data_IF_525587971646
#
_entry.id   IF_525587971646
#
_cell.length_a   1.000
_cell.length_b   1.000
_cell.length_c   1.000
_cell.angle_alpha   90.00
_cell.angle_beta   90.00
_cell.angle_gamma   90.00
#
_symmetry.space_group_name_H-M   'P 1'
#
loop_
_entity.id
_entity.type
_entity.pdbx_description
1 polymer ?
#
# COMPACT_ATOMS: atom_id res chain seq x y z
N UNK A 1 -12.50 -6.44 9.73
CA UNK A 1 -12.09 -7.32 10.70
C UNK A 1 -10.81 -8.19 9.87
N UNK A 2 -9.90 -8.40 10.23
CA UNK A 2 -8.68 -9.08 9.49
C UNK A 2 -8.69 -10.56 9.67
N UNK A 3 -9.07 -11.47 9.06
CA UNK A 3 -9.01 -12.90 8.69
C UNK A 3 -6.99 -13.75 8.34
N UNK A 4 -6.43 -14.23 9.59
CA UNK A 4 -5.14 -15.13 9.27
C UNK A 4 -5.05 -15.25 7.73
N UNK A 5 -6.13 -15.81 6.85
CA UNK A 5 -6.06 -15.93 5.17
C UNK A 5 -5.62 -14.52 4.82
N UNK A 6 -6.38 -13.44 5.18
CA UNK A 6 -5.62 -11.93 4.47
C UNK A 6 -4.44 -11.64 4.56
N UNK A 7 -3.99 -11.96 5.98
CA UNK A 7 -2.87 -11.44 6.37
C UNK A 7 -1.59 -12.45 5.90
N UNK A 8 -1.99 -13.61 5.42
CA UNK A 8 -0.98 -14.46 4.18
C UNK A 8 -1.00 -14.12 2.88
N UNK A 9 -2.14 -13.98 2.70
CA UNK A 9 -2.14 -13.64 0.67
C UNK A 9 -1.22 -12.61 0.71
N UNK A 10 -1.67 -11.71 1.64
CA UNK A 10 -0.83 -9.78 1.31
C UNK A 10 0.73 -10.23 1.61
N UNK A 11 0.55 -10.80 2.88
CA UNK A 11 2.05 -10.44 3.09
C UNK A 11 3.19 -11.89 2.50
N UNK A 12 2.30 -12.69 1.73
CA UNK A 12 3.54 -13.32 0.38
C UNK A 12 3.55 -12.70 -0.67
N UNK A 13 3.03 -11.32 -1.18
CA UNK A 13 3.76 -10.41 -2.09
C UNK A 13 5.06 -9.97 -1.29
N UNK A 14 4.75 -9.22 0.00
CA UNK A 14 5.90 -8.73 0.42
C UNK A 14 7.34 -10.07 1.32
N UNK A 15 7.11 -10.82 0.34
CA UNK A 15 8.33 -12.00 0.92
C UNK A 15 8.60 -12.62 2.10
N UNK A 16 6.88 -12.95 2.72
CA UNK A 16 6.71 -13.49 3.77
C UNK A 16 5.84 -15.23 3.90
N UNK A 17 6.01 -16.11 4.06
CA UNK A 17 5.97 -17.43 3.78
C UNK A 17 5.69 -17.76 4.85
N UNK A 18 3.99 -18.57 5.11
CA UNK A 18 4.01 -19.46 6.40
C UNK A 18 4.13 -20.66 6.45
N UNK A 19 5.17 -21.15 7.70
CA UNK A 19 5.45 -22.37 7.92
C UNK A 19 4.95 -22.94 8.72
N UNK A 20 3.81 -22.29 9.25
CA UNK A 20 3.40 -23.85 9.85
C UNK A 20 1.70 -22.37 10.65
N UNK A 21 0.85 -23.55 10.51
CA UNK A 21 -0.36 -22.82 11.12
C UNK A 21 -1.60 -24.27 11.79
N UNK A 22 -2.00 -24.03 13.24
CA UNK A 22 -3.05 -25.23 13.54
C UNK A 22 -4.15 -24.31 14.24
N UNK A 23 -4.17 -23.01 13.79
CA UNK A 23 -5.69 -22.54 13.74
C UNK A 23 -6.34 -22.12 12.49
N UNK A 24 -7.76 -22.09 12.05
CA UNK A 24 -8.42 -21.78 10.80
C UNK A 24 -7.69 -20.82 10.15
N UNK A 25 -7.72 -20.89 8.92
CA UNK A 25 -7.45 -19.73 8.19
C UNK A 25 -8.91 -18.43 8.40
N UNK A 26 -9.87 -18.91 8.99
CA UNK A 26 -10.54 -17.40 9.22
C UNK A 26 -10.61 -16.71 10.79
N UNK A 27 -9.39 -17.67 11.47
CA UNK A 27 -9.18 -16.74 12.86
C UNK A 27 -9.14 -15.08 12.47
N UNK A 28 -9.65 -14.40 13.46
CA UNK A 28 -9.78 -12.86 13.22
C UNK A 28 -8.48 -12.00 14.18
N UNK A 29 -8.08 -11.48 13.35
CA UNK A 29 -6.60 -10.76 14.30
C UNK A 29 -7.32 -9.35 14.20
N UNK A 30 -7.01 -8.41 15.31
CA UNK A 30 -7.75 -7.28 16.08
C UNK A 30 -6.41 -6.41 16.69
N UNK A 31 -4.86 -6.82 16.90
CA UNK A 31 -4.23 -6.47 17.73
C UNK A 31 -2.86 -6.94 17.18
N UNK A 32 -1.57 -5.77 16.80
CA UNK A 32 -0.43 -5.89 16.91
C UNK A 32 0.55 -5.22 17.79
N UNK A 33 1.74 -6.16 18.14
CA UNK A 33 2.29 -6.28 19.32
C UNK A 33 4.11 -6.46 18.91
N UNK A 34 4.85 -6.00 19.10
CA UNK A 34 6.14 -6.03 19.00
C UNK A 34 6.90 -6.56 21.08
N UNK A 35 7.98 -7.24 20.50
CA UNK A 35 8.54 -7.55 22.22
C UNK A 35 9.33 -6.52 22.65
N UNK A 36 8.86 -5.87 23.46
CA UNK A 36 10.16 -5.07 24.39
C UNK A 36 10.41 -5.75 25.74
N UNK A 37 12.08 -6.05 25.34
CA UNK A 37 12.76 -6.35 26.72
C UNK A 37 12.42 -5.61 28.02
N UNK A 38 12.25 -4.51 28.34
CA UNK A 38 12.02 -3.31 28.92
C UNK A 38 10.66 -3.26 29.77
N UNK A 39 9.63 -4.00 29.36
CA UNK A 39 8.49 -4.07 29.57
C UNK A 39 8.11 -4.77 30.82
N UNK A 40 7.51 -4.56 31.85
CA UNK A 40 7.26 -4.84 33.23
C UNK A 40 6.84 -6.15 32.99
N UNK A 41 6.12 -5.63 32.33
CA UNK A 41 4.83 -7.31 31.53
C UNK A 41 4.81 -7.10 30.53
N UNK A 42 4.53 -8.34 29.61
CA UNK A 42 4.71 -8.76 28.08
C UNK A 42 3.57 -7.73 27.29
N UNK A 43 3.53 -7.07 26.30
CA UNK A 43 2.48 -6.72 25.82
C UNK A 43 1.44 -7.72 25.25
N UNK A 44 0.17 -7.82 25.27
CA UNK A 44 -0.87 -8.54 24.61
C UNK A 44 -1.50 -8.50 23.21
N UNK A 45 -1.21 -9.67 22.34
CA UNK A 45 -1.96 -9.08 21.48
C UNK A 45 -2.24 -10.37 20.25
N UNK A 46 -2.77 -10.22 19.10
CA UNK A 46 -3.01 -11.21 18.56
C UNK A 46 -1.61 -11.61 17.38
N UNK A 47 -1.02 -10.52 16.97
CA UNK A 47 0.21 -10.84 16.40
C UNK A 47 1.06 -9.92 16.80
N UNK A 48 2.36 -10.77 17.02
CA UNK A 48 3.67 -10.69 17.19
C UNK A 48 4.46 -10.47 16.41
N UNK A 49 5.36 -9.34 16.10
CA UNK A 49 6.27 -9.43 15.26
C UNK A 49 8.09 -9.61 16.63
N UNK A 50 8.40 -10.69 16.36
CA UNK A 50 9.41 -10.80 17.16
C UNK A 50 10.71 -10.04 16.45
N UNK A 51 10.85 -8.72 16.18
CA UNK A 51 11.94 -7.80 15.92
C UNK A 51 12.71 -7.87 17.36
N UNK A 52 14.26 -8.54 16.96
CA UNK A 52 15.37 -8.72 17.30
C UNK A 52 15.08 -9.86 18.60
N UNK A 53 14.77 -11.24 18.21
CA UNK A 53 14.75 -12.62 18.38
C UNK A 53 16.07 -12.86 17.61
N UNK A 54 16.92 -13.38 18.90
CA UNK A 54 17.84 -14.43 17.70
C UNK A 54 17.84 -15.99 17.60
N UNK A 55 16.73 -16.45 18.12
CA UNK A 55 16.25 -18.41 17.02
C UNK A 55 14.98 -17.44 16.72
N UNK A 56 14.45 -18.67 16.43
CA UNK A 56 12.58 -19.00 16.21
C UNK A 56 12.11 -19.35 17.45
N UNK A 57 12.95 -20.09 18.41
CA UNK A 57 12.45 -20.73 19.94
C UNK A 57 12.16 -19.53 20.61
N UNK A 58 13.12 -18.53 20.49
CA UNK A 58 12.91 -17.30 21.38
C UNK A 58 11.97 -16.60 20.64
N UNK A 59 11.76 -16.42 19.73
CA UNK A 59 10.36 -15.58 18.99
C UNK A 59 8.88 -16.22 19.26
N UNK A 60 9.22 -17.65 19.63
CA UNK A 60 8.44 -18.41 19.47
C UNK A 60 7.52 -17.99 21.52
N UNK A 61 8.57 -18.54 22.59
CA UNK A 61 8.75 -17.96 23.85
C UNK A 61 8.01 -16.47 24.09
N UNK A 62 8.57 -15.86 23.19
CA UNK A 62 7.71 -14.24 23.63
C UNK A 62 6.37 -14.17 22.76
N UNK A 63 5.81 -15.28 21.39
CA UNK A 63 5.01 -15.24 21.42
C UNK A 63 3.68 -16.23 22.27
N UNK A 64 4.06 -16.88 23.14
CA UNK A 64 3.09 -17.79 24.01
C UNK A 64 2.99 -16.60 25.56
N UNK A 65 4.17 -15.47 25.45
CA UNK A 65 4.52 -14.58 26.42
C UNK A 65 3.13 -13.68 26.46
N UNK A 66 3.14 -12.76 24.86
CA UNK A 66 2.52 -12.60 24.75
C UNK A 66 1.02 -12.66 24.37
N UNK A 67 0.63 -14.03 24.28
CA UNK A 67 -0.34 -14.65 23.63
C UNK A 67 -0.85 -14.33 22.72
N UNK A 68 -0.05 -14.47 21.60
CA UNK A 68 -0.66 -14.18 19.85
C UNK A 68 -0.59 -15.48 19.64
N UNK A 69 -1.37 -15.12 18.52
CA UNK A 69 -2.35 -16.09 17.57
C UNK A 69 -1.33 -15.98 16.24
N UNK A 70 -0.34 -15.40 15.99
CA UNK A 70 0.59 -15.04 15.06
C UNK A 70 1.44 -14.58 15.58
N UNK A 71 2.69 -15.78 14.89
CA UNK A 71 3.84 -14.47 15.40
C UNK A 71 4.72 -14.86 13.33
N UNK A 72 5.15 -13.65 13.18
CA UNK A 72 6.15 -13.15 12.63
C UNK A 72 7.61 -13.07 12.97
N UNK A 73 8.41 -13.68 12.39
CA UNK A 73 9.84 -14.06 12.07
C UNK A 73 10.70 -14.36 11.27
N UNK A 74 11.98 -14.27 11.92
CA UNK A 74 13.20 -14.56 11.19
C UNK A 74 13.72 -15.84 11.12
N UNK A 75 14.31 -16.69 10.22
CA UNK A 75 14.90 -17.83 10.64
C UNK A 75 14.65 -18.97 9.79
N UNK A 76 15.44 -19.78 9.32
CA UNK A 76 15.07 -21.38 8.32
C UNK A 76 14.77 -22.13 9.24
N UNK A 77 15.01 -22.68 10.66
CA UNK A 77 14.40 -23.37 10.94
C UNK A 77 13.32 -23.98 11.12
N UNK A 78 12.80 -25.36 10.74
CA UNK A 78 11.64 -25.81 10.94
C UNK A 78 10.85 -25.39 12.38
N UNK A 79 9.90 -24.73 12.64
CA UNK A 79 9.32 -24.80 14.12
C UNK A 79 9.09 -26.14 14.62
N UNK A 80 9.85 -26.76 15.13
CA UNK A 80 9.46 -28.02 15.95
C UNK A 80 8.32 -27.35 16.65
N UNK A 81 7.29 -28.28 16.65
CA UNK A 81 5.74 -27.73 16.89
C UNK A 81 6.26 -28.24 18.67
N UNK A 82 5.71 -27.58 19.70
CA UNK A 82 5.85 -27.57 21.44
C UNK A 82 5.51 -28.93 22.04
N UNK A 83 5.29 -29.42 22.45
CA UNK A 83 4.39 -30.80 22.70
C UNK A 83 3.71 -30.05 24.09
N UNK A 84 3.63 -28.84 24.06
CA UNK A 84 2.81 -28.77 25.34
C UNK A 84 2.39 -27.08 24.77
N UNK A 85 1.53 -26.60 23.58
CA UNK A 85 0.31 -26.29 23.80
C UNK A 85 -0.03 -25.01 23.71
N UNK A 86 1.24 -24.45 24.10
CA UNK A 86 1.01 -22.54 24.53
C UNK A 86 2.00 -21.68 23.37
N UNK A 87 2.13 -22.30 22.07
CA UNK A 87 2.90 -21.67 21.48
C UNK A 87 1.95 -21.07 20.50
N UNK A 88 2.23 -19.88 19.63
CA UNK A 88 1.51 -19.49 18.47
C UNK A 88 0.43 -20.40 17.82
N UNK A 89 -0.55 -19.65 17.25
CA UNK A 89 -1.41 -20.55 16.65
C UNK A 89 -0.90 -20.76 14.76
N UNK A 90 0.46 -20.15 14.43
CA UNK A 90 0.88 -19.49 13.35
C UNK A 90 1.71 -18.92 12.90
N UNK A 91 2.50 -19.66 12.79
CA UNK A 91 4.40 -19.26 12.35
C UNK A 91 4.49 -18.62 10.70
N UNK A 92 4.79 -17.83 10.43
CA UNK A 92 5.30 -16.56 9.54
C UNK A 92 6.40 -15.93 9.46
N UNK A 93 7.42 -16.83 8.38
CA UNK A 93 8.98 -16.56 8.31
C UNK A 93 8.95 -15.44 7.21
N UNK A 94 9.71 -14.44 7.64
CA UNK A 94 10.06 -13.35 6.73
C UNK A 94 11.57 -13.30 6.31
N UNK A 95 11.35 -13.16 4.70
CA UNK A 95 12.47 -13.44 4.18
C UNK A 95 13.69 -12.59 4.49
N UNK A 96 15.23 -12.87 4.71
CA UNK A 96 16.51 -12.03 5.57
C UNK A 96 16.45 -10.84 4.78
N UNK A 97 16.04 -10.63 3.47
CA UNK A 97 16.72 -9.16 2.32
C UNK A 97 15.32 -8.10 3.06
N UNK A 98 13.98 -8.51 3.42
CA UNK A 98 12.71 -7.82 3.48
C UNK A 98 12.78 -7.15 5.11
N UNK A 99 12.69 -5.99 4.68
CA UNK A 99 12.94 -5.08 6.08
C UNK A 99 11.81 -5.18 7.22
N UNK A 100 12.23 -5.16 8.50
CA UNK A 100 10.91 -5.42 9.46
C UNK A 100 10.06 -4.25 9.42
N UNK A 101 10.69 -3.23 8.95
CA UNK A 101 9.80 -1.71 8.77
C UNK A 101 8.75 -1.87 7.83
N UNK A 102 8.97 -2.43 6.92
CA UNK A 102 8.18 -2.58 5.49
C UNK A 102 6.77 -3.59 6.01
N UNK A 103 7.77 -4.62 7.06
CA UNK A 103 6.62 -5.55 7.28
C UNK A 103 5.60 -5.23 7.92
N UNK A 104 5.96 -4.53 9.18
CA UNK A 104 5.48 -3.52 9.79
C UNK A 104 4.37 -2.53 9.49
N UNK A 105 4.60 -1.67 8.41
CA UNK A 105 3.97 -1.41 7.97
C UNK A 105 2.83 -2.05 7.58
N UNK A 106 2.89 -2.81 6.63
CA UNK A 106 2.03 -3.68 6.00
C UNK A 106 0.60 -4.28 7.28
N UNK A 107 1.41 -4.72 8.20
CA UNK A 107 0.52 -5.58 8.78
C UNK A 107 0.10 -4.35 9.46
N UNK A 108 0.14 -3.70 10.37
CA UNK A 108 -0.40 -2.39 10.51
C UNK A 108 -1.36 -2.02 9.69
N UNK A 109 -1.20 -1.53 8.52
CA UNK A 109 -2.38 -0.73 7.58
C UNK A 109 -3.23 -2.78 7.14
N UNK A 110 -2.61 -3.17 7.45
CA UNK A 110 -3.79 -4.35 7.55
C UNK A 110 -4.84 -4.49 8.73
N UNK A 111 -4.13 -4.51 10.23
CA UNK A 111 -4.44 -5.11 11.32
C UNK A 111 -5.38 -4.00 12.02
N UNK A 112 -4.29 -3.21 12.18
CA UNK A 112 -5.56 -1.24 12.91
C UNK A 112 -5.95 -0.90 11.85
N UNK A 113 -5.70 -0.68 10.33
CA UNK A 113 -6.44 0.14 9.90
C UNK A 113 -7.46 0.02 9.48
N UNK A 114 -7.55 -1.46 8.76
CA UNK A 114 -9.19 -1.94 8.17
C UNK A 114 -10.27 -1.67 8.94
N UNK A 115 -9.97 -1.01 9.51
CA UNK A 115 -11.44 -0.65 10.55
C UNK A 115 -11.55 1.29 10.42
N UNK A 116 -10.40 1.86 9.95
CA UNK A 116 -10.01 3.57 10.03
C UNK A 116 -11.26 3.85 8.46
N UNK A 117 -10.84 3.17 7.70
CA UNK A 117 -11.91 3.21 6.42
C UNK A 117 -13.68 3.37 6.34
N UNK A 118 -13.60 2.86 7.27
CA UNK A 118 -15.31 2.76 7.76
C UNK A 118 -15.60 4.66 7.63
N UNK A 119 -14.29 5.79 8.38
CA UNK A 119 -14.69 7.09 8.44
C UNK A 119 -14.23 7.89 7.29
N UNK A 120 -13.24 7.21 6.12
CA UNK A 120 -13.15 8.20 4.87
C UNK A 120 -11.68 8.88 5.97
N UNK A 121 -11.05 8.90 6.55
CA UNK A 121 -9.71 9.59 6.60
C UNK A 121 -8.93 8.44 6.66
N UNK A 122 -8.21 8.52 5.23
CA UNK A 122 -6.95 7.89 4.65
C UNK A 122 -5.74 7.83 5.83
N UNK A 123 -5.37 7.24 6.19
CA UNK A 123 -4.06 6.93 6.93
C UNK A 123 -2.83 7.33 6.47
N UNK A 124 -2.37 8.31 7.28
CA UNK A 124 -1.47 9.20 7.41
C UNK A 124 -1.14 9.95 6.19
N UNK A 125 -0.86 11.60 6.88
CA UNK A 125 -1.22 12.69 6.12
C UNK A 125 -0.05 13.03 5.24
N UNK A 126 0.15 12.28 4.42
CA UNK A 126 1.55 12.78 3.27
C UNK A 126 1.57 14.04 3.12
N UNK A 127 0.68 14.86 2.88
CA UNK A 127 1.10 16.18 2.79
C UNK A 127 1.72 16.80 4.35
N UNK A 128 1.45 16.64 5.43
CA UNK A 128 2.13 17.33 6.54
C UNK A 128 3.79 16.13 6.59
N UNK A 129 3.60 15.04 5.53
CA UNK A 129 4.94 14.46 5.32
C UNK A 129 5.81 15.07 4.57
N UNK A 130 4.96 15.48 3.35
CA UNK A 130 5.52 17.26 2.57
C UNK A 130 5.90 18.14 3.10
N UNK A 131 5.36 18.43 4.07
CA UNK A 131 5.75 19.92 4.58
C UNK A 131 6.73 19.53 5.84
N UNK A 132 6.78 18.51 6.36
CA UNK A 132 8.46 18.59 7.28
C UNK A 132 9.51 17.99 6.02
N UNK A 133 9.07 17.58 4.71
CA UNK A 133 10.29 17.05 4.25
C UNK A 133 10.67 18.66 3.62
N UNK A 134 9.70 19.36 3.55
CA UNK A 134 10.34 20.63 2.74
C UNK A 134 10.33 21.58 3.69
N UNK A 135 10.55 21.50 4.82
CA UNK A 135 11.20 22.16 5.81
C UNK A 135 12.60 21.75 6.28
N UNK A 136 12.89 20.33 6.14
CA UNK A 136 14.28 19.64 6.23
C UNK A 136 15.15 19.85 5.30
N UNK A 137 14.43 19.91 3.43
CA UNK A 137 15.13 19.91 2.45
C UNK A 137 15.55 21.54 1.82
N UNK A 138 14.80 22.05 2.59
CA UNK A 138 14.58 23.64 2.17
C UNK A 138 14.06 24.08 0.75
N UNK A 139 13.42 23.55 0.52
CA UNK A 139 12.40 23.20 -0.76
C UNK A 139 11.52 22.91 -1.37
N UNK A 140 10.31 23.21 -1.95
CA UNK A 140 9.34 22.47 -1.89
C UNK A 140 8.79 21.20 -2.56
N UNK A 141 7.90 20.40 -2.29
CA UNK A 141 8.13 18.89 -2.00
C UNK A 141 6.93 18.53 -3.13
N UNK A 142 7.29 17.63 -3.50
CA UNK A 142 6.21 16.79 -4.23
C UNK A 142 6.15 14.99 -4.19
N UNK A 143 5.24 14.56 -3.91
CA UNK A 143 5.32 12.99 -3.63
C UNK A 143 4.78 12.15 -4.95
N UNK A 144 5.09 11.64 -5.59
CA UNK A 144 4.21 10.88 -6.50
C UNK A 144 4.44 9.18 -6.61
N UNK A 145 3.25 8.59 -7.03
CA UNK A 145 3.08 6.96 -7.26
C UNK A 145 3.95 6.94 -8.19
N UNK A 146 3.79 5.22 -8.15
CA UNK A 146 5.07 4.48 -9.16
C UNK A 146 4.43 4.82 -11.02
N UNK A 147 3.40 5.66 -11.16
CA UNK A 147 2.69 6.34 -12.21
C UNK A 147 2.53 7.44 -12.26
N UNK A 148 3.97 7.99 -11.43
CA UNK A 148 4.01 9.70 -11.85
C UNK A 148 2.87 10.44 -11.46
N UNK A 149 1.77 9.64 -10.64
CA UNK A 149 0.74 10.83 -9.96
C UNK A 149 0.93 11.38 -8.80
N UNK A 150 0.39 12.53 -8.52
CA UNK A 150 0.56 13.19 -7.80
C UNK A 150 -0.23 12.66 -6.42
N UNK A 151 0.61 12.08 -5.38
CA UNK A 151 0.01 11.80 -3.87
C UNK A 151 -0.21 12.96 -2.96
N UNK A 152 1.07 13.80 -2.99
CA UNK A 152 1.05 14.77 -2.10
C UNK A 152 2.26 15.88 -2.42
N UNK A 153 1.94 17.46 -1.93
CA UNK A 153 2.57 18.25 -2.12
C UNK A 153 2.64 19.02 -0.63
N UNK A 154 4.06 19.55 -0.54
CA UNK A 154 4.09 20.71 0.62
C UNK A 154 3.37 21.96 0.25
N UNK A 155 3.05 22.78 1.34
CA UNK A 155 2.45 24.21 1.53
C UNK A 155 3.31 25.20 0.53
N UNK A 156 2.94 26.35 -0.37
CA UNK A 156 3.70 26.70 -0.69
C UNK A 156 4.45 27.76 0.02
N UNK A 157 5.82 26.98 -1.08
CA UNK A 157 7.38 27.90 -0.29
C UNK A 157 7.72 29.25 -1.43
N UNK A 158 7.52 30.27 -0.89
CA UNK A 158 7.88 31.42 -2.08
C UNK A 158 8.89 31.10 -3.38
N UNK A 159 8.31 31.50 -4.66
CA UNK A 159 8.46 31.38 -5.79
C UNK A 159 8.37 29.56 -6.23
N UNK A 160 6.91 29.47 -6.45
CA UNK A 160 7.17 28.00 -7.43
C UNK A 160 6.80 28.17 -8.90
N UNK A 161 7.90 27.27 -9.31
CA UNK A 161 8.06 27.09 -10.41
C UNK A 161 6.79 26.54 -11.61
N UNK A 162 6.40 27.26 -12.53
CA UNK A 162 5.37 27.13 -13.18
C UNK A 162 5.34 25.15 -13.82
N UNK A 163 5.85 24.48 -13.53
CA UNK A 163 6.25 23.30 -13.62
C UNK A 163 5.67 22.06 -12.44
N UNK A 164 5.43 22.84 -11.31
CA UNK A 164 4.90 22.53 -10.07
C UNK A 164 3.31 22.47 -9.85
N UNK A 165 3.22 24.05 -10.70
CA UNK A 165 1.71 24.43 -10.90
C UNK A 165 1.02 23.22 -11.65
N UNK A 166 1.50 23.18 -12.88
CA UNK A 166 0.83 22.42 -13.70
C UNK A 166 0.60 20.77 -12.93
N UNK A 167 1.78 20.43 -12.66
CA UNK A 167 1.73 19.09 -12.12
C UNK A 167 0.44 19.11 -10.92
N UNK A 168 0.63 20.15 -10.03
CA UNK A 168 -0.77 19.88 -8.78
C UNK A 168 -1.73 20.25 -9.21
N UNK A 169 -2.08 21.21 -10.38
CA UNK A 169 -3.47 20.91 -10.70
C UNK A 169 -4.18 19.96 -12.00
N UNK A 170 -3.11 19.30 -12.54
CA UNK A 170 -3.01 18.55 -13.29
C UNK A 170 -3.09 17.08 -12.29
N UNK A 171 -2.52 16.75 -10.86
CA UNK A 171 -2.30 16.06 -10.40
C UNK A 171 -1.63 14.90 -11.19
N UNK A 172 -0.70 15.27 -12.20
CA UNK A 172 0.38 14.53 -12.50
C UNK A 172 1.32 15.58 -13.54
N UNK A 173 2.62 15.35 -13.56
CA UNK A 173 3.17 15.88 -14.29
C UNK A 173 2.85 16.13 -15.99
N UNK A 174 2.50 17.42 -16.93
CA UNK A 174 2.42 17.47 -18.28
C UNK A 174 3.45 16.18 -18.98
N UNK A 175 3.06 16.26 -20.33
CA UNK A 175 3.57 15.24 -21.46
C UNK A 175 4.92 15.83 -21.56
N UNK A 176 5.19 16.99 -21.76
CA UNK A 176 5.96 17.98 -22.26
C UNK A 176 7.31 17.72 -21.52
N UNK A 177 7.07 17.74 -19.78
CA UNK A 177 7.96 17.49 -18.84
C UNK A 177 8.27 16.48 -18.67
N UNK A 178 7.45 15.29 -18.56
CA UNK A 178 8.00 13.81 -18.45
C UNK A 178 8.38 13.34 -19.84
N UNK A 179 8.64 13.45 -20.92
CA UNK A 179 9.35 13.67 -22.30
C UNK A 179 10.82 14.10 -21.83
N UNK A 180 10.88 15.46 -21.45
CA UNK A 180 12.16 16.15 -20.62
C UNK A 180 13.11 14.68 -19.80
N UNK A 181 12.19 14.39 -18.98
CA UNK A 181 12.72 14.12 -17.72
C UNK A 181 13.17 12.07 -17.60
N UNK A 182 12.19 12.09 -19.14
CA UNK A 182 12.75 10.70 -20.05
C UNK A 182 14.24 10.62 -20.66
N UNK A 183 14.06 11.90 -21.56
CA UNK A 183 15.41 12.40 -22.09
C UNK A 183 16.54 12.30 -21.53
N UNK A 184 16.27 13.13 -19.96
CA UNK A 184 17.81 13.32 -19.21
C UNK A 184 17.76 11.95 -18.13
N UNK A 185 17.02 10.25 -18.63
CA UNK A 185 17.50 9.62 -17.72
C UNK A 185 16.88 9.00 -16.52
N UNK A 186 15.80 10.45 -16.03
CA UNK A 186 15.56 9.79 -14.75
C UNK A 186 14.64 9.22 -14.17
N UNK A 187 13.86 8.41 -15.16
CA UNK A 187 13.40 7.82 -15.19
C UNK A 187 13.99 6.42 -14.64
N UNK A 188 15.02 6.09 -15.53
CA UNK A 188 15.74 5.04 -15.53
C UNK A 188 16.47 5.06 -14.25
N UNK A 189 16.55 6.30 -13.88
CA UNK A 189 18.00 6.16 -12.89
C UNK A 189 17.24 6.04 -11.47
N UNK A 190 15.72 6.43 -11.70
CA UNK A 190 14.94 5.80 -10.61
C UNK A 190 14.53 4.66 -10.17
N UNK A 191 14.32 4.07 -11.57
CA UNK A 191 13.97 2.20 -11.67
C UNK A 191 15.93 1.35 -11.38
N UNK A 192 16.95 1.90 -11.24
CA UNK A 192 17.86 1.41 -11.05
C UNK A 192 18.40 1.78 -9.74
N UNK A 193 18.55 2.86 -9.01
CA UNK A 193 19.41 3.37 -7.96
C UNK A 193 18.83 3.94 -6.85
N UNK A 194 19.44 3.51 -6.01
CA UNK A 194 18.19 4.89 -4.21
C UNK A 194 19.27 5.74 -4.23
N UNK A 195 19.93 6.65 -4.79
CA UNK A 195 20.72 7.71 -4.54
C UNK A 195 19.88 9.24 -5.32
N UNK A 196 19.69 10.05 -4.40
CA UNK A 196 19.04 11.31 -5.07
C UNK A 196 19.94 11.69 -6.44
N UNK A 197 19.35 12.18 -7.46
CA UNK A 197 19.53 12.90 -8.56
C UNK A 197 18.89 13.88 -8.88
N UNK A 198 19.91 15.02 -9.26
CA UNK A 198 19.69 16.40 -9.63
C UNK A 198 19.20 16.89 -10.97
N UNK A 199 18.55 16.90 -11.22
CA UNK A 199 17.16 17.92 -12.62
C UNK A 199 17.89 19.14 -12.61
N UNK A 200 18.46 19.82 -13.61
CA UNK A 200 19.06 20.97 -13.97
C UNK A 200 17.63 21.94 -14.12
N UNK A 201 17.67 23.24 -14.26
CA UNK A 201 16.53 23.88 -14.34
C UNK A 201 16.70 23.58 -15.91
N UNK A 202 15.30 24.21 -16.12
CA UNK A 202 14.61 24.05 -17.96
C UNK A 202 13.93 25.30 -18.08
N UNK A 203 13.89 26.30 -18.57
CA UNK A 203 12.59 27.52 -18.47
C UNK A 203 11.50 27.27 -19.89
N UNK A 204 12.04 26.25 -20.71
CA UNK A 204 11.00 26.42 -21.72
C UNK A 204 9.91 25.33 -20.97
N UNK A 205 10.61 24.59 -19.95
CA UNK A 205 9.45 23.66 -19.32
C UNK A 205 9.26 24.17 -18.09
N UNK A 206 9.56 25.52 -17.71
CA UNK A 206 8.82 26.04 -16.63
C UNK A 206 9.15 25.53 -15.08
N UNK A 207 10.80 24.88 -15.49
CA UNK A 207 11.34 23.96 -14.16
C UNK A 207 12.63 24.67 -13.75
N UNK A 208 12.68 25.43 -12.27
CA UNK A 208 13.66 26.09 -11.61
C UNK A 208 14.66 25.17 -11.28
N UNK A 209 14.57 23.70 -11.39
CA UNK A 209 15.83 22.77 -10.81
C UNK A 209 15.17 22.25 -9.63
N UNK A 210 15.65 20.68 -9.79
CA UNK A 210 14.77 19.74 -8.57
C UNK A 210 15.32 18.70 -8.57
N UNK A 211 15.85 17.91 -7.09
CA UNK A 211 16.55 17.04 -6.40
C UNK A 211 15.22 15.55 -6.81
N UNK A 212 15.37 14.32 -6.93
CA UNK A 212 14.68 13.50 -7.02
C UNK A 212 15.18 12.39 -6.40
N UNK A 213 14.74 11.62 -5.98
CA UNK A 213 14.66 10.25 -5.25
C UNK A 213 13.83 9.12 -5.33
N UNK A 214 13.83 7.73 -5.60
CA UNK A 214 13.11 6.80 -5.33
C UNK A 214 12.86 6.43 -4.43
N UNK A 215 11.64 6.17 -4.25
CA UNK A 215 10.69 5.62 -2.85
C UNK A 215 10.74 4.23 -2.89
N UNK A 216 11.04 3.44 -2.06
CA UNK A 216 10.90 1.62 -2.70
C UNK A 216 11.05 1.01 -1.42
N UNK A 217 10.23 -0.15 -1.85
CA UNK A 217 10.59 -1.25 -1.16
C UNK A 217 11.25 -2.43 -1.61
N UNK A 218 12.28 -3.07 -0.78
CA UNK A 218 13.61 -3.88 -1.71
C UNK A 218 13.49 -3.10 -3.40
N UNK A 219 13.54 -4.16 -4.07
CA UNK A 219 13.33 -3.59 -5.45
C UNK A 219 12.29 -3.31 -5.92
N UNK A 220 11.24 -2.87 -5.75
CA UNK A 220 9.83 -2.33 -6.18
C UNK A 220 10.22 -0.91 -5.84
N UNK A 221 9.79 -0.08 -7.16
CA UNK A 221 9.36 1.07 -7.24
C UNK A 221 8.16 1.91 -7.01
N UNK A 222 8.14 2.17 -5.29
CA UNK A 222 6.38 2.70 -5.02
C UNK A 222 6.49 3.90 -5.57
N UNK A 223 6.90 5.09 -5.92
CA UNK A 223 6.81 6.24 -6.05
C UNK A 223 8.28 6.97 -6.29
N UNK A 224 8.29 8.18 -6.06
CA UNK A 224 9.44 8.96 -5.91
C UNK A 224 9.13 10.71 -5.02
N UNK A 225 9.95 10.70 -4.73
CA UNK A 225 10.17 12.14 -3.59
C UNK A 225 10.62 13.56 -4.25
N UNK A 226 9.81 14.41 -4.87
CA UNK A 226 10.75 15.50 -5.63
C UNK A 226 11.07 16.76 -5.18
N UNK A 227 12.03 17.41 -4.35
CA UNK A 227 12.70 18.43 -3.93
C UNK A 227 12.95 19.62 -4.75
N UNK A 228 12.27 21.05 -5.20
CA UNK A 228 12.40 22.25 -6.08
C UNK A 228 13.79 22.58 -5.03
N UNK A 229 14.85 22.97 -5.90
CA UNK A 229 15.95 23.45 -5.73
C UNK A 229 17.00 24.02 -7.07
N UNK A 230 17.64 25.16 -6.86
CA UNK A 230 18.35 25.77 -7.96
C UNK A 230 19.67 25.01 -8.30
N UNK A 231 20.24 24.28 -7.06
CA UNK A 231 21.45 23.46 -6.92
C UNK A 231 21.33 21.91 -6.61
N UNK A 232 22.15 21.03 -6.64
CA UNK A 232 22.15 19.67 -5.41
C UNK A 232 21.96 20.02 -4.42
N UNK A 233 21.35 19.16 -3.71
CA UNK A 233 21.49 19.42 -2.25
C UNK A 233 22.69 18.56 -1.81
N UNK A 234 23.25 18.81 -1.03
CA UNK A 234 24.37 18.49 -0.18
C UNK A 234 23.96 18.11 1.39
N UNK A 235 25.27 17.28 2.38
CA UNK A 235 25.03 17.07 3.37
C UNK A 235 23.43 16.51 4.14
N UNK A 236 23.58 17.34 5.06
CA UNK A 236 21.80 17.24 5.87
C UNK A 236 20.70 17.19 4.80
N UNK A 237 20.78 18.14 4.32
CA UNK A 237 19.61 18.19 3.34
C UNK A 237 19.14 17.14 1.91
N UNK A 238 20.86 16.45 1.41
CA UNK A 238 20.26 15.30 0.79
C UNK A 238 20.07 14.00 1.84
N UNK A 239 20.56 14.11 2.68
CA UNK A 239 20.60 13.00 3.61
C UNK A 239 19.26 13.02 4.27
N UNK A 240 18.54 13.69 4.66
CA UNK A 240 16.86 14.42 5.08
C UNK A 240 16.15 13.85 3.57
N UNK A 241 16.24 13.78 2.49
CA UNK A 241 15.54 13.64 1.42
C UNK A 241 15.74 12.54 1.16
N UNK A 242 16.96 11.55 1.52
CA UNK A 242 17.07 10.30 1.63
C UNK A 242 16.17 9.41 2.67
N UNK A 243 16.21 9.84 3.92
CA UNK A 243 15.39 9.43 5.12
C UNK A 243 14.17 9.68 4.71
N UNK A 244 13.62 10.49 4.39
CA UNK A 244 12.14 11.17 4.06
C UNK A 244 11.83 10.31 2.92
N UNK A 245 12.21 9.86 2.08
CA UNK A 245 11.86 8.69 0.86
C UNK A 245 11.60 7.21 1.73
N UNK A 246 12.34 6.73 2.58
CA UNK A 246 12.36 5.75 2.91
C UNK A 246 10.75 5.88 4.21
N UNK A 247 10.82 6.81 4.55
CA UNK A 247 9.75 7.04 5.49
C UNK A 247 8.02 7.45 4.85
N UNK A 248 8.51 8.05 3.98
CA UNK A 248 7.04 7.96 2.23
C UNK A 248 7.10 6.42 2.07
N UNK A 249 8.04 5.41 1.70
CA UNK A 249 7.75 4.39 1.64
C UNK A 249 6.90 3.33 2.09
N UNK A 250 7.36 3.56 3.85
CA UNK A 250 6.51 2.97 4.74
C UNK A 250 4.84 3.47 4.29
N UNK A 251 4.95 4.27 4.43
CA UNK A 251 3.38 5.12 4.36
C UNK A 251 2.48 4.53 3.00
N UNK A 252 3.21 4.63 1.72
CA UNK A 252 2.34 4.17 0.72
C UNK A 252 2.41 2.63 0.93
N UNK A 253 3.83 1.74 1.58
CA UNK A 253 3.28 0.13 1.95
C UNK A 253 1.88 0.03 2.34
N UNK A 254 1.99 0.86 3.74
CA UNK A 254 0.58 1.21 4.70
C UNK A 254 -0.48 1.41 4.09
N UNK A 255 -0.87 2.28 3.13
CA UNK A 255 -1.66 2.58 2.46
C UNK A 255 -2.54 1.55 1.57
N UNK A 256 -1.03 1.20 0.33
CA UNK A 256 -1.47 -0.14 -0.56
C UNK A 256 -2.15 -1.57 0.08
N UNK A 257 -1.93 -1.74 1.09
CA UNK A 257 -2.04 -2.67 1.87
C UNK A 257 -3.48 -2.23 2.45
N UNK A 258 -3.70 -1.32 2.91
CA UNK A 258 -5.38 -1.03 3.29
C UNK A 258 -6.15 -1.04 2.04
N UNK A 259 -5.67 -0.92 1.08
CA UNK A 259 -6.51 -0.62 -0.27
C UNK A 259 -6.81 -1.72 -0.97
N UNK A 260 -5.65 -2.81 -0.83
CA UNK A 260 -5.70 -4.30 -1.09
C UNK A 260 -7.10 -4.68 -0.46
N UNK A 261 -6.77 -4.52 1.37
CA UNK A 261 -7.73 -5.15 1.43
C UNK A 261 -9.42 -5.07 1.66
N UNK A 262 -9.74 -3.27 1.08
CA UNK A 262 -10.85 -2.84 0.43
C UNK A 262 -11.21 -3.35 -0.03
N UNK A 263 -10.13 -3.44 -1.35
CA UNK A 263 -10.62 -4.51 -2.55
C UNK A 263 -11.31 -5.70 -2.93
N UNK A 264 -10.40 -6.40 -1.48
CA UNK A 264 -10.89 -7.87 -1.47
C UNK A 264 -12.20 -7.97 -0.50
N UNK A 265 -12.54 -7.05 0.25
CA UNK A 265 -13.90 -7.19 1.07
C UNK A 265 -14.80 -6.74 0.48
N UNK A 266 -14.30 -5.32 -0.79
CA UNK A 266 -15.62 -5.33 -1.86
C UNK A 266 -16.02 -6.36 -2.77
N UNK A 267 -14.78 -7.11 -3.71
CA UNK A 267 -15.08 -7.96 -4.11
C UNK A 267 -15.79 -9.48 -3.53
N UNK A 268 -15.27 -9.53 -2.24
CA UNK A 268 -15.85 -10.85 -1.30
C UNK A 268 -17.39 -10.31 -1.40
N UNK A 269 -17.72 -9.24 -1.40
CA UNK A 269 -19.60 -8.95 -1.20
C UNK A 269 -19.76 -8.58 -2.41
N UNK A 270 -19.38 -8.16 -3.60
CA UNK A 270 -20.09 -8.35 -4.72
C UNK A 270 -20.30 -9.52 -5.02
N UNK A 271 -19.19 -10.61 -4.42
CA UNK A 271 -19.23 -12.08 -5.77
C UNK A 271 -20.63 -12.79 -4.58
N UNK A 272 -21.56 -12.19 -3.79
CA UNK A 272 -22.23 -12.53 -3.07
C UNK A 272 -23.25 -12.22 -2.95
N UNK A 273 -23.16 -10.96 -3.63
CA UNK A 273 -24.44 -10.02 -4.23
C UNK A 273 -24.73 -11.14 -5.75
N UNK A 274 -24.22 -11.25 -6.50
CA UNK A 274 -24.05 -11.71 -7.53
C UNK A 274 -24.52 -13.11 -7.52
N UNK A 275 -24.11 -13.97 -6.47
CA UNK A 275 -24.46 -14.98 -6.47
C UNK A 275 -26.24 -15.76 -5.88
N UNK A 276 -26.58 -14.11 -5.62
CA UNK A 276 -28.04 -14.37 -5.37
C UNK A 276 -28.54 -14.71 -4.09
N UNK A 277 -27.85 -14.56 -3.05
CA UNK A 277 -28.09 -14.94 -1.36
C UNK A 277 -29.32 -14.08 -1.06
N UNK A 278 -30.19 -14.67 0.14
CA UNK A 278 -30.91 -14.39 0.66
C UNK A 278 -31.41 -12.56 1.36
N UNK A 279 -29.34 -12.46 1.72
CA UNK A 279 -29.24 -11.25 2.34
C UNK A 279 -28.77 -9.89 1.14
N UNK A 280 -29.12 -10.51 -0.03
CA UNK A 280 -28.93 -9.11 -0.84
C UNK A 280 -29.13 -7.75 -0.86
N UNK A 281 -30.08 -7.21 -0.21
CA UNK A 281 -30.69 -6.09 0.50
C UNK A 281 -29.12 -5.49 1.44
N UNK A 282 -29.01 -6.58 2.35
CA UNK A 282 -28.56 -5.85 3.46
C UNK A 282 -26.41 -5.91 2.94
N UNK A 283 -26.18 -6.64 1.84
CA UNK A 283 -24.81 -6.98 0.79
C UNK A 283 -24.88 -5.75 0.19
N UNK A 284 -26.20 -5.11 -0.77
CA UNK A 284 -26.09 -4.22 -1.21
C UNK A 284 -25.55 -2.58 -0.17
N UNK A 285 -26.56 -2.72 1.29
CA UNK A 285 -26.08 -1.56 1.70
C UNK A 285 -24.63 -2.08 2.29
N UNK A 286 -24.06 -2.45 2.61
CA UNK A 286 -22.79 -3.07 3.38
C UNK A 286 -22.07 -2.58 2.12
N UNK A 287 -21.59 -2.35 0.96
CA UNK A 287 -21.20 -1.58 -0.38
C UNK A 287 -21.52 -0.34 -0.58
N UNK A 288 -22.14 0.04 -0.05
CA UNK A 288 -22.97 1.44 0.42
C UNK A 288 -23.69 1.73 -1.45
N UNK A 289 -24.24 0.91 -1.88
CA UNK A 289 -25.44 1.00 -2.78
C UNK A 289 -26.64 1.27 -2.58
N UNK A 290 -27.36 1.73 -3.58
CA UNK A 290 -28.65 2.66 -2.77
C UNK A 290 -29.01 1.21 -3.21
N UNK A 291 -30.64 1.24 -2.16
CA UNK A 291 -31.57 0.23 -2.12
C UNK A 291 -32.26 -0.11 -4.01
N UNK A 292 -31.79 0.44 -4.55
CA UNK A 292 -32.95 0.70 -6.12
C UNK A 292 -32.78 -0.22 -6.75
N UNK A 293 -33.03 -0.34 -8.15
CA UNK A 293 -32.50 -1.32 -8.86
C UNK A 293 -30.37 -0.89 -9.50
N UNK A 294 -30.20 -2.46 -9.36
CA UNK A 294 -28.46 -2.32 -9.77
C UNK A 294 -28.60 -2.89 -10.94
N UNK A 295 -27.41 -2.24 -11.67
CA UNK A 295 -27.03 -2.58 -13.19
C UNK A 295 -25.64 -3.79 -12.92
N UNK A 296 -25.36 -4.30 -13.65
CA UNK A 296 -24.33 -5.16 -13.58
C UNK A 296 -23.51 -5.13 -14.86
N UNK A 297 -22.23 -4.56 -15.01
CA UNK A 297 -21.34 -4.67 -16.16
C UNK A 297 -20.17 -6.11 -15.99
N UNK A 298 -20.44 -6.69 -17.08
CA UNK A 298 -19.10 -8.05 -17.33
C UNK A 298 -18.09 -7.63 -18.06
N UNK A 299 -17.03 -7.52 -17.49
CA UNK A 299 -15.97 -6.66 -18.68
C UNK A 299 -14.71 -7.94 -18.72
N UNK A 300 -14.69 -8.56 -20.22
CA UNK A 300 -13.03 -9.58 -20.13
C UNK A 300 -12.52 -8.36 -20.97
N UNK A 301 -11.34 -8.18 -20.56
CA UNK A 301 -9.64 -7.63 -21.26
C UNK A 301 -8.98 -8.57 -21.62
N UNK A 302 -8.26 -8.20 -23.06
CA UNK A 302 -7.56 -8.41 -23.22
C UNK A 302 -6.63 -7.45 -24.10
N UNK A 303 -5.23 -8.09 -23.99
CA UNK A 303 -3.75 -7.17 -24.60
C UNK A 303 -3.07 -8.81 -25.16
N UNK A 304 -2.93 -8.54 -26.41
CA UNK A 304 -1.92 -9.31 -27.46
C UNK A 304 -1.25 -10.33 -26.98
N UNK A 305 -2.37 -11.29 -26.04
CA UNK A 305 -1.78 -12.73 -25.72
C UNK A 305 -1.72 -12.82 -24.05
N UNK A 306 -1.83 -11.82 -23.72
CA UNK A 306 -1.57 -11.50 -22.07
C UNK A 306 -3.08 -11.14 -21.31
N UNK A 307 -3.68 -12.12 -21.70
CA UNK A 307 -5.17 -12.37 -21.23
C UNK A 307 -5.27 -11.51 -19.37
N UNK A 308 -3.96 -12.16 -18.95
CA UNK A 308 -4.34 -11.96 -17.11
C UNK A 308 -3.82 -10.39 -16.73
N UNK A 309 -2.94 -9.79 -17.80
CA UNK A 309 -2.47 -8.66 -17.21
C UNK A 309 -3.55 -7.75 -17.98
N UNK A 310 -4.42 -7.70 -18.63
CA UNK A 310 -5.25 -7.36 -19.18
C UNK A 310 -6.62 -6.98 -18.03
N UNK A 311 -6.75 -7.83 -17.71
CA UNK A 311 -7.68 -8.23 -16.56
C UNK A 311 -7.19 -7.45 -15.33
N UNK A 312 -6.08 -7.68 -14.66
CA UNK A 312 -5.27 -6.71 -13.58
C UNK A 312 -5.64 -5.40 -14.02
N UNK A 313 -5.11 -5.30 -14.79
CA UNK A 313 -5.13 -3.54 -15.49
C UNK A 313 -6.57 -2.98 -15.65
N UNK A 314 -7.59 -3.65 -15.70
CA UNK A 314 -9.17 -3.33 -15.89
C UNK A 314 -9.50 -3.54 -14.47
N UNK A 315 -9.47 -4.21 -13.86
CA UNK A 315 -9.63 -4.42 -12.34
C UNK A 315 -9.07 -3.40 -11.50
N UNK A 316 -7.23 -3.08 -11.55
CA UNK A 316 -7.07 -1.80 -11.26
C UNK A 316 -7.64 -0.12 -11.60
N UNK A 317 -8.18 -0.31 -12.86
CA UNK A 317 -9.08 1.35 -13.01
C UNK A 317 -10.48 0.67 -12.10
N UNK A 318 -10.77 -0.33 -12.25
CA UNK A 318 -12.22 -0.14 -11.91
C UNK A 318 -12.20 -0.21 -10.46
N UNK A 319 -11.29 -0.20 -9.43
CA UNK A 319 -11.16 -0.16 -8.38
C UNK A 319 -10.48 1.57 -7.83
N UNK A 320 -9.64 1.95 -8.84
CA UNK A 320 -9.02 3.11 -8.58
C UNK A 320 -9.84 4.66 -7.71
N UNK A 321 -9.02 4.61 -6.87
CA UNK A 321 -10.05 5.95 -6.18
C UNK A 321 -10.56 5.34 -4.97
N UNK A 322 -11.16 6.31 -3.97
CA UNK A 322 -11.71 6.10 -2.95
C UNK A 322 -13.16 5.17 -3.27
N UNK A 323 -13.67 4.17 -2.18
CA UNK A 323 -15.21 3.60 -2.35
C UNK A 323 -16.22 4.39 -2.80
N UNK A 324 -16.19 5.53 -1.76
CA UNK A 324 -17.24 6.71 -1.71
C UNK A 324 -17.27 7.86 -3.16
N UNK A 325 -16.42 7.72 -4.00
CA UNK A 325 -16.15 8.54 -5.03
C UNK A 325 -16.71 7.53 -6.39
N UNK A 326 -16.48 6.35 -6.30
CA UNK A 326 -16.89 5.38 -6.88
C UNK A 326 -18.07 5.08 -7.44
N UNK A 327 -18.98 5.39 -8.24
CA UNK A 327 -20.62 5.00 -8.20
C UNK A 327 -20.92 3.71 -8.52
N UNK A 328 -19.95 2.51 -8.69
CA UNK A 328 -19.97 0.94 -8.10
C UNK A 328 -18.78 0.57 -7.74
N UNK A 329 -19.26 -1.04 -7.76
CA UNK A 329 -18.31 -1.73 -6.81
C UNK A 329 -17.82 -3.29 -7.48
N UNK A 330 -16.53 -3.20 -7.61
CA UNK A 330 -16.06 -4.06 -8.31
C UNK A 330 -15.56 -5.70 -7.99
N UNK A 331 -15.49 -6.92 -8.57
CA UNK A 331 -14.90 -7.76 -8.23
C UNK A 331 -14.08 -8.72 -9.75
N UNK A 332 -12.90 -9.49 -9.31
CA UNK A 332 -12.81 -10.15 -10.59
C UNK A 332 -12.85 -11.57 -9.91
N UNK A 333 -13.82 -12.07 -10.84
CA UNK A 333 -14.33 -13.67 -11.22
C UNK A 333 -14.24 -14.09 -11.99
N UNK A 334 -13.10 -15.46 -11.98
CA UNK A 334 -12.57 -15.82 -13.19
C UNK A 334 -11.64 -14.95 -14.10
N UNK A 335 -12.66 -15.05 -15.17
CA UNK A 335 -12.02 -14.63 -16.66
C UNK A 335 -12.39 -13.06 -16.48
N UNK A 336 -13.53 -12.73 -15.80
CA UNK A 336 -14.47 -11.30 -16.02
C UNK A 336 -14.19 -10.75 -14.79
N UNK A 337 -14.03 -9.22 -14.66
CA UNK A 337 -14.70 -7.85 -13.79
C UNK A 337 -15.60 -7.73 -13.92
N UNK A 338 -16.52 -8.16 -12.62
CA UNK A 338 -18.15 -7.91 -12.34
C UNK A 338 -17.88 -6.40 -11.92
N UNK A 339 -18.73 -4.98 -12.72
CA UNK A 339 -19.05 -4.09 -11.68
C UNK A 339 -20.50 -3.83 -11.25
N UNK A 340 -20.83 -3.45 -10.13
CA UNK A 340 -22.41 -3.10 -9.62
C UNK A 340 -22.82 -2.01 -9.53
N UNK A 341 -23.65 -0.99 -9.86
CA UNK A 341 -23.40 0.29 -9.63
C UNK A 341 -25.10 0.41 -9.59
N UNK A 342 -25.84 1.57 -8.91
CA UNK A 342 -26.79 1.73 -9.12
C UNK A 342 -27.54 1.79 -10.75
N UNK A 343 -28.44 1.78 -10.45
CA UNK A 343 -28.73 1.80 -12.11
C UNK A 343 -30.56 1.44 -12.33
N UNK A 344 -31.61 2.36 -13.51
CA UNK A 344 -32.49 1.26 -13.77
C UNK A 344 -32.48 0.18 -15.00
N UNK A 345 -33.12 -0.28 -15.20
CA UNK A 345 -33.11 -1.42 -16.34
C UNK A 345 -32.53 -0.78 -17.75
N UNK A 346 -31.92 -1.20 -17.73
CA UNK A 346 -30.93 -0.90 -19.34
C UNK A 346 -31.35 -2.02 -20.50
N UNK A 347 -31.51 -2.31 -21.79
CA UNK A 347 -31.67 -3.48 -22.92
C UNK A 347 -29.93 -4.04 -22.59
N UNK A 348 -29.75 -5.23 -23.05
CA UNK A 348 -28.50 -5.60 -23.21
C UNK A 348 -27.58 -4.73 -24.06
N UNK A 349 -26.30 -4.33 -23.44
CA UNK A 349 -25.45 -3.75 -24.80
C UNK A 349 -25.07 -4.79 -25.51
N UNK A 350 -25.11 -4.68 -26.58
CA UNK A 350 -24.59 -5.89 -28.04
C UNK A 350 -23.30 -5.28 -28.02
#
# INVERSE_FOLDING_TARGET
MITLDRLVNVLGGYGVRVRWSSVPRSTELRSVVIHESAAARPPVGDVLLAIGAGSLREAVDWAASARAVVLLARGDEEPTPSDGGAGPGAVMVLDPSVSWSEVAAVVYGLVLEGRETESGRGPTDLFALADSLAESTGGAVTIEDGRLRLLAYSRPQQHADAARVETILGRQAPERLRELLEARGVFAHLAASDDPVFVGADAEHGLTGRMVVAVRSGRELLGSVWVACAAPLDGAERDALTDGAHTVALHLLRSRASADLERQVESELVIRLLEGTIEAATLASRLGLSRGPLRVIALQAVIDGERDAALLLAFDRATAGFGWSRPGRSALAGNTVYTVLPGESADAAR
#
